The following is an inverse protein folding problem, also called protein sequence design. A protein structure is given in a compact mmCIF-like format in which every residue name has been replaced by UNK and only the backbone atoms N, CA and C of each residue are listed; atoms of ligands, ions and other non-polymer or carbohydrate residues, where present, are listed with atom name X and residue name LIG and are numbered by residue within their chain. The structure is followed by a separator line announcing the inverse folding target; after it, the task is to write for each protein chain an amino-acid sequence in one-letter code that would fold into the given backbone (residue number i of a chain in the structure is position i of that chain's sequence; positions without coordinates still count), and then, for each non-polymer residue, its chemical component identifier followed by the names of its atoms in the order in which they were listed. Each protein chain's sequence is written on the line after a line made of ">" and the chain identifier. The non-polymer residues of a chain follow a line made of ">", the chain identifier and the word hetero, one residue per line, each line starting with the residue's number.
data_IF_918644568218
#
_entry.id   IF_918644568218
#
_cell.length_a   1.000
_cell.length_b   1.000
_cell.length_c   1.000
_cell.angle_alpha   90.00
_cell.angle_beta   90.00
_cell.angle_gamma   90.00
#
_symmetry.space_group_name_H-M   'P 1'
#
loop_
_entity.id
_entity.type
_entity.pdbx_description
1 polymer ?
#
# COMPACT_ATOMS: atom_id res chain seq x y z
N UNK A 1 -16.63 -11.70 1.90
CA UNK A 1 -15.37 -11.89 1.41
C UNK A 1 -14.50 -13.08 1.02
N UNK A 2 -14.54 -12.60 -0.28
CA UNK A 2 -14.27 -13.69 -0.73
C UNK A 2 -12.79 -14.38 -0.53
N UNK A 3 -12.36 -15.50 -0.14
CA UNK A 3 -10.69 -15.87 -0.13
C UNK A 3 -9.71 -15.02 -0.82
N UNK A 4 -10.11 -15.64 -2.23
CA UNK A 4 -8.91 -14.90 -3.07
C UNK A 4 -8.58 -13.35 -3.32
N UNK A 5 -9.34 -12.74 -2.73
CA UNK A 5 -9.42 -11.37 -3.07
C UNK A 5 -8.25 -10.75 -1.40
N UNK A 6 -8.10 -11.76 -0.42
CA UNK A 6 -7.97 -11.27 0.80
C UNK A 6 -6.29 -11.81 0.18
N UNK A 7 -6.13 -13.01 -0.62
CA UNK A 7 -4.86 -13.19 -0.62
C UNK A 7 -4.44 -12.45 -1.82
N UNK A 8 -4.72 -11.57 -2.71
CA UNK A 8 -4.32 -10.58 -3.38
C UNK A 8 -4.22 -9.58 -3.16
N UNK A 9 -4.61 -8.58 -2.25
CA UNK A 9 -4.37 -7.49 -1.46
C UNK A 9 -2.92 -8.29 -0.48
N UNK A 10 -2.52 -9.07 0.19
CA UNK A 10 -1.51 -9.41 0.82
C UNK A 10 -0.65 -9.27 0.20
N UNK A 11 -0.65 -9.70 -1.58
CA UNK A 11 0.52 -10.32 -1.92
C UNK A 11 0.94 -8.40 -3.14
N UNK A 12 -0.55 -7.94 -2.92
CA UNK A 12 0.44 -6.44 -3.39
C UNK A 12 1.00 -5.24 -2.20
N UNK A 13 0.80 -5.53 -1.15
CA UNK A 13 1.26 -5.22 -0.16
C UNK A 13 2.48 -5.54 0.13
N UNK A 14 2.94 -7.10 0.13
CA UNK A 14 4.13 -7.42 0.03
C UNK A 14 4.77 -6.61 -0.80
N UNK A 15 4.38 -6.59 -2.13
CA UNK A 15 5.19 -6.18 -3.13
C UNK A 15 5.65 -4.96 -2.75
N UNK A 16 4.80 -4.44 -2.33
CA UNK A 16 4.49 -3.01 -1.78
C UNK A 16 5.94 -2.09 -0.93
N UNK A 17 5.61 -3.25 0.00
CA UNK A 17 6.54 -3.40 1.08
C UNK A 17 8.15 -3.59 0.81
N UNK A 18 8.30 -4.62 -0.21
CA UNK A 18 9.83 -4.76 -0.67
C UNK A 18 10.54 -4.09 -1.75
N UNK A 19 9.70 -3.89 -2.22
CA UNK A 19 10.23 -3.26 -4.10
C UNK A 19 9.88 -1.83 -4.34
N UNK A 20 8.88 -1.38 -2.83
CA UNK A 20 8.32 0.26 -3.43
C UNK A 20 8.98 0.91 -2.22
N UNK A 21 9.99 1.84 -1.77
CA UNK A 21 10.23 2.35 -0.83
C UNK A 21 8.89 3.39 -0.16
N UNK A 22 8.97 3.49 0.56
CA UNK A 22 7.94 4.17 1.74
C UNK A 22 7.17 5.40 1.45
N UNK A 23 8.19 6.65 0.72
CA UNK A 23 8.15 8.13 0.01
C UNK A 23 7.43 7.26 -1.71
N UNK A 24 7.78 6.53 -2.05
CA UNK A 24 6.95 6.46 -3.46
C UNK A 24 5.78 5.56 -2.90
N UNK A 25 5.14 4.91 -2.47
CA UNK A 25 4.10 3.95 -1.78
C UNK A 25 3.64 5.67 -1.05
N UNK A 26 4.11 6.60 -0.54
CA UNK A 26 3.07 7.81 0.31
C UNK A 26 2.77 8.48 -1.14
N UNK A 27 3.71 9.01 -2.91
CA UNK A 27 2.88 9.19 -3.68
C UNK A 27 2.46 9.01 -4.25
N UNK A 28 2.37 7.24 -4.52
CA UNK A 28 1.36 6.85 -5.10
C UNK A 28 -0.32 6.91 -4.69
N UNK A 29 -0.30 6.88 -3.37
CA UNK A 29 -1.56 7.34 -2.41
C UNK A 29 -2.08 8.92 -2.30
N UNK A 30 -0.83 9.60 -2.66
CA UNK A 30 -1.38 11.09 -2.46
C UNK A 30 -1.52 11.70 -3.92
N UNK A 31 -1.64 11.05 -5.05
CA UNK A 31 -1.33 11.63 -6.27
C UNK A 31 -2.61 10.65 -6.99
N UNK A 32 -3.92 11.38 -6.59
CA UNK A 32 -5.17 10.43 -7.42
C UNK A 32 -4.87 10.11 -8.89
N UNK A 33 -4.24 10.41 -9.57
CA UNK A 33 -3.76 10.27 -11.24
C UNK A 33 -3.10 8.80 -11.00
N UNK A 34 -2.05 8.71 -10.28
CA UNK A 34 -1.09 7.70 -10.16
C UNK A 34 -1.74 6.43 -9.92
N UNK A 35 -2.62 7.26 -8.76
CA UNK A 35 -3.46 5.53 -8.11
C UNK A 35 -4.57 5.38 -9.31
N UNK A 36 -5.03 6.05 -9.95
CA UNK A 36 -6.06 5.50 -10.99
C UNK A 36 -5.48 5.03 -12.32
N UNK A 37 -3.76 5.39 -12.47
CA UNK A 37 -3.19 4.59 -13.40
C UNK A 37 -2.80 3.35 -13.37
N UNK A 38 -3.09 2.96 -11.75
CA UNK A 38 -2.24 2.14 -11.02
C UNK A 38 -3.51 1.02 -11.31
N UNK A 39 -4.49 1.42 -10.55
CA UNK A 39 -6.16 0.78 -10.63
C UNK A 39 -6.53 0.59 -12.20
N UNK A 40 -5.99 0.72 -13.38
CA UNK A 40 -6.48 0.92 -14.44
C UNK A 40 -5.40 0.17 -15.04
N UNK A 41 -4.25 0.10 -15.19
CA UNK A 41 -3.30 -0.72 -15.20
C UNK A 41 -3.33 -2.11 -15.01
N UNK A 42 -3.54 -2.37 -13.46
CA UNK A 42 -3.73 -3.48 -12.94
C UNK A 42 -4.96 -4.31 -12.90
N UNK A 43 -6.25 -3.73 -13.76
CA UNK A 43 -7.74 -3.70 -14.08
C UNK A 43 -8.67 -4.05 -12.58
N UNK A 44 -8.06 -3.18 -11.52
CA UNK A 44 -8.96 -3.63 -10.14
C UNK A 44 -10.02 -3.21 -10.24
N UNK A 45 -11.04 -3.75 -10.03
CA UNK A 45 -12.44 -3.36 -9.87
C UNK A 45 -12.03 -2.54 -8.49
N UNK A 46 -13.28 -1.21 -8.70
CA UNK A 46 -13.23 -0.01 -7.63
C UNK A 46 -13.29 -0.31 -6.24
N UNK A 47 -14.08 -1.56 -5.96
CA UNK A 47 -14.41 -2.17 -4.15
C UNK A 47 -12.88 -2.92 -3.60
N UNK A 48 -11.98 -3.04 -4.95
CA UNK A 48 -10.37 -3.82 -4.12
C UNK A 48 -9.71 -3.21 -3.96
N UNK A 49 -9.96 -1.58 -5.07
CA UNK A 49 -8.86 -1.02 -5.37
C UNK A 49 -9.30 0.19 -4.42
N UNK A 50 -10.11 0.12 -3.31
CA UNK A 50 -10.74 1.08 -2.15
C UNK A 50 -9.61 0.26 -1.20
N UNK A 51 -10.17 -0.76 -0.93
CA UNK A 51 -10.06 -1.96 0.30
C UNK A 51 -8.22 -1.60 -0.28
N UNK A 52 -7.64 -1.64 -1.10
CA UNK A 52 -6.42 -2.24 -1.02
C UNK A 52 -5.57 -0.41 -0.62
N UNK A 53 -6.26 0.56 -1.29
CA UNK A 53 -5.68 2.04 -0.62
C UNK A 53 -5.80 2.11 0.86
N UNK A 54 -6.81 1.71 1.27
CA UNK A 54 -6.82 1.79 2.77
C UNK A 54 -5.61 1.04 3.35
N UNK A 55 -5.27 -0.62 2.71
CA UNK A 55 -4.43 -1.19 3.01
C UNK A 55 -3.01 -0.74 3.04
N UNK A 56 -2.60 -0.09 2.15
CA UNK A 56 -1.35 0.49 1.48
C UNK A 56 -1.54 1.61 2.55
N UNK A 57 -2.60 2.85 2.74
CA UNK A 57 -2.49 3.85 3.43
C UNK A 57 -1.87 2.83 5.21
N UNK A 58 -2.97 2.31 5.75
CA UNK A 58 -2.38 1.64 6.82
C UNK A 58 -0.74 1.09 6.59
N UNK A 59 -0.24 0.47 5.69
CA UNK A 59 1.30 0.03 5.87
C UNK A 59 1.90 1.09 6.43
N UNK A 60 2.20 2.32 5.50
CA UNK A 60 2.60 3.27 5.01
C UNK A 60 2.54 4.16 6.45
N UNK A 61 1.29 4.19 6.99
CA UNK A 61 1.53 4.86 8.65
C UNK A 61 2.39 4.09 9.65
N UNK A 62 2.18 2.44 9.50
CA UNK A 62 2.79 1.21 10.19
C UNK A 62 4.33 1.70 9.92
N UNK A 63 4.82 1.70 8.56
CA UNK A 63 6.47 2.11 8.69
C UNK A 63 6.31 3.46 8.77
N UNK A 64 5.99 4.92 9.21
CA UNK A 64 6.32 5.96 10.33
C UNK A 64 6.44 5.90 11.54
N UNK A 65 5.58 4.83 12.01
CA UNK A 65 5.97 4.45 13.53
C UNK A 65 7.53 3.73 13.50
N UNK A 66 7.59 2.88 12.85
CA UNK A 66 8.65 1.85 12.92
C UNK A 66 9.98 2.92 13.03
N UNK A 67 10.08 3.87 11.99
CA UNK A 67 11.23 4.12 11.88
C UNK A 67 11.34 4.99 13.01
N UNK A 68 10.57 5.56 14.28
CA UNK A 68 10.84 6.43 15.01
C UNK A 68 11.22 5.74 16.19
N UNK A 69 11.13 3.73 16.39
CA UNK A 69 11.64 3.43 16.92
C UNK A 69 12.97 2.70 16.98
N UNK A 70 13.52 3.21 16.38
CA UNK A 70 15.14 3.08 15.89
C UNK A 70 16.20 4.02 16.70
N UNK A 71 15.67 4.84 17.00
CA UNK A 71 16.39 6.18 17.89
C UNK A 71 16.36 5.76 19.22
N UNK A 72 16.28 4.60 19.86
CA UNK A 72 16.74 4.14 21.42
C UNK A 72 17.25 2.95 21.31
N UNK A 73 18.57 2.93 21.05
CA UNK A 73 20.12 2.19 21.61
C UNK A 73 20.92 3.11 21.16
N UNK A 74 21.75 4.05 22.28
CA UNK A 74 22.82 4.69 22.64
C UNK A 74 22.49 5.12 24.48
#
# INVERSE_FOLDING_TARGET
>A
MNPESSIFIEDYLKYFQDQVSRENLLQLLTDDEAWNGFVAAAELPRDEADELRKALNKLASHMIMKDKNRHDKD
#
